data_IF_785591783674
#
_entry.id   IF_785591783674
#
_cell.length_a   1.000
_cell.length_b   1.000
_cell.length_c   1.000
_cell.angle_alpha   90.00
_cell.angle_beta   90.00
_cell.angle_gamma   90.00
#
_symmetry.space_group_name_H-M   'P 1'
#
loop_
_entity.id
_entity.type
_entity.pdbx_description
1 polymer ?
#
# COMPACT_ATOMS: atom_id res chain seq x y z
N UNK A 1 9.94 -25.69 7.32
CA UNK A 1 10.59 -24.52 7.95
C UNK A 1 9.84 -24.24 9.57
N UNK A 2 10.63 -23.91 10.42
CA UNK A 2 10.03 -23.83 11.55
C UNK A 2 8.11 -23.14 11.90
N UNK A 3 7.77 -23.19 13.06
CA UNK A 3 6.37 -22.85 12.76
C UNK A 3 6.28 -21.63 13.35
N UNK A 4 6.93 -20.90 13.63
CA UNK A 4 7.07 -19.66 14.04
C UNK A 4 6.96 -18.65 12.44
N UNK A 5 7.68 -19.08 11.52
CA UNK A 5 7.89 -18.38 10.15
C UNK A 5 6.41 -18.86 9.82
N UNK A 6 5.99 -19.96 9.94
CA UNK A 6 4.67 -19.92 9.02
C UNK A 6 3.57 -19.57 9.45
N UNK A 7 3.95 -19.02 11.09
CA UNK A 7 2.48 -18.34 11.79
C UNK A 7 2.77 -17.05 11.10
N UNK A 8 3.84 -16.59 11.18
CA UNK A 8 3.88 -14.82 10.82
C UNK A 8 3.95 -14.47 9.46
N UNK A 9 3.74 -15.74 8.24
CA UNK A 9 4.00 -15.59 6.89
C UNK A 9 2.08 -15.54 6.83
N UNK A 10 1.47 -16.30 7.81
CA UNK A 10 0.18 -16.60 7.54
C UNK A 10 -0.87 -15.46 7.93
N UNK A 11 -0.07 -14.49 8.94
CA UNK A 11 -0.61 -13.62 9.85
C UNK A 11 -0.71 -12.24 9.02
N UNK A 12 0.37 -12.26 8.40
CA UNK A 12 0.95 -10.93 7.62
C UNK A 12 -0.30 -11.32 5.89
N UNK A 13 -0.45 -12.35 5.74
CA UNK A 13 -1.21 -12.15 4.12
C UNK A 13 -2.72 -11.96 4.80
N UNK A 14 -3.30 -12.55 6.03
CA UNK A 14 -4.21 -12.15 6.14
C UNK A 14 -4.47 -10.64 7.02
N UNK A 15 -3.74 -10.29 7.20
CA UNK A 15 -3.48 -8.20 7.26
C UNK A 15 -3.50 -7.95 6.21
N UNK A 16 -2.68 -8.08 5.12
CA UNK A 16 -2.90 -7.61 3.84
C UNK A 16 -3.98 -7.71 3.03
N UNK A 17 -4.86 -8.83 2.84
CA UNK A 17 -5.88 -9.17 2.43
C UNK A 17 -6.98 -8.03 3.05
N UNK A 18 -7.57 -8.08 4.50
CA UNK A 18 -8.26 -7.35 5.16
C UNK A 18 -7.69 -6.14 4.71
N UNK A 19 -7.12 -5.35 4.21
CA UNK A 19 -6.60 -3.76 4.26
C UNK A 19 -7.09 -3.74 3.05
N UNK A 20 -6.47 -5.34 2.12
CA UNK A 20 -6.64 -4.76 0.82
C UNK A 20 -8.71 -4.65 0.27
N UNK A 21 -9.11 -5.53 1.46
CA UNK A 21 -10.95 -5.70 0.75
C UNK A 21 -11.12 -4.55 1.56
N UNK A 22 -10.93 -3.67 2.60
CA UNK A 22 -11.36 -2.58 2.94
C UNK A 22 -10.57 -1.02 1.69
N UNK A 23 -9.71 -1.50 1.29
CA UNK A 23 -9.23 -0.61 0.15
C UNK A 23 -10.30 -0.74 -1.30
N UNK A 24 -10.62 -1.93 -1.40
CA UNK A 24 -11.77 -2.39 -2.39
C UNK A 24 -13.21 -0.68 -2.32
N UNK A 25 -13.41 -0.67 -0.86
CA UNK A 25 -14.65 0.09 -0.80
C UNK A 25 -14.61 1.17 -0.69
N UNK A 26 -13.30 2.08 -0.67
CA UNK A 26 -12.64 3.30 -0.89
C UNK A 26 -12.94 3.88 -2.05
N UNK A 27 -13.41 2.97 -2.89
CA UNK A 27 -13.38 3.17 -4.48
C UNK A 27 -14.51 3.68 -5.13
N UNK A 28 -15.93 2.73 -4.37
CA UNK A 28 -17.17 3.61 -4.13
C UNK A 28 -17.57 4.63 -3.34
N UNK A 29 -16.83 5.10 -2.39
CA UNK A 29 -16.70 6.36 -1.63
C UNK A 29 -16.81 7.42 -2.59
N UNK A 30 -14.96 7.07 -3.15
CA UNK A 30 -14.77 8.28 -4.15
C UNK A 30 -15.66 8.68 -5.45
N UNK A 31 -16.37 7.86 -5.67
CA UNK A 31 -17.28 7.81 -7.13
C UNK A 31 -17.94 8.82 -6.28
N UNK A 32 -18.90 8.31 -5.21
CA UNK A 32 -19.88 8.68 -4.21
C UNK A 32 -19.68 10.37 -4.05
N UNK A 33 -18.09 10.68 -3.73
CA UNK A 33 -18.53 11.65 -2.76
C UNK A 33 -18.28 12.53 -4.22
N UNK A 34 -17.38 12.23 -5.64
CA UNK A 34 -17.67 12.69 -7.10
C UNK A 34 -18.51 13.14 -7.59
N UNK A 35 -19.98 11.76 -7.61
CA UNK A 35 -21.31 11.89 -7.95
C UNK A 35 -21.82 13.07 -7.30
N UNK A 36 -21.52 13.62 -6.16
CA UNK A 36 -22.20 14.31 -5.03
C UNK A 36 -21.84 15.88 -5.92
N UNK A 37 -20.64 15.95 -6.15
CA UNK A 37 -19.76 17.18 -6.59
C UNK A 37 -20.22 17.56 -7.60
N UNK A 38 -20.56 16.32 -8.42
CA UNK A 38 -20.88 16.70 -10.03
C UNK A 38 -22.87 17.05 -10.20
N UNK A 39 -23.72 16.31 -9.17
CA UNK A 39 -24.78 17.10 -8.98
C UNK A 39 -25.10 18.44 -8.36
N UNK A 40 -24.45 18.54 -7.25
CA UNK A 40 -24.65 19.83 -6.42
C UNK A 40 -24.22 21.06 -7.09
N UNK A 41 -23.07 20.81 -8.27
CA UNK A 41 -22.84 21.58 -9.18
C UNK A 41 -23.31 21.77 -9.81
N UNK A 42 -23.57 21.25 -10.90
CA UNK A 42 -24.23 21.31 -11.92
C UNK A 42 -25.60 21.42 -12.09
N UNK A 43 -26.46 20.60 -11.27
CA UNK A 43 -27.99 20.72 -11.14
C UNK A 43 -28.75 21.72 -9.93
N UNK A 44 -28.05 21.93 -8.80
CA UNK A 44 -28.32 22.97 -7.95
C UNK A 44 -28.06 23.94 -7.32
N UNK A 45 -26.76 24.24 -8.75
CA UNK A 45 -25.49 25.35 -8.44
C UNK A 45 -24.94 25.87 -6.94
N UNK A 46 -24.87 24.73 -6.03
CA UNK A 46 -23.97 24.63 -4.78
C UNK A 46 -22.82 24.15 -5.14
N UNK A 47 -21.75 25.14 -5.30
CA UNK A 47 -20.24 24.20 -5.06
C UNK A 47 -19.68 23.72 -4.01
N UNK A 48 -19.50 22.41 -3.81
CA UNK A 48 -18.80 21.48 -2.55
C UNK A 48 -17.56 22.15 -2.84
N UNK A 49 -16.73 22.64 -1.77
CA UNK A 49 -15.55 23.25 -1.92
C UNK A 49 -14.14 21.76 -1.35
N UNK A 50 -15.17 20.81 -0.69
CA UNK A 50 -14.25 19.94 0.20
C UNK A 50 -14.33 18.64 -0.63
N UNK A 51 -14.92 18.19 -1.75
CA UNK A 51 -15.40 16.95 -2.15
C UNK A 51 -13.81 16.72 -3.32
N UNK A 52 -13.31 17.68 -3.58
CA UNK A 52 -11.70 17.24 -3.97
C UNK A 52 -11.17 17.01 -3.28
N UNK A 53 -10.85 17.57 -1.98
CA UNK A 53 -9.64 16.81 -1.17
C UNK A 53 -10.26 15.80 -0.39
N UNK A 54 -11.47 15.22 -0.41
CA UNK A 54 -11.82 14.26 0.17
C UNK A 54 -11.06 13.05 -0.96
N UNK A 55 -11.71 13.75 -2.29
CA UNK A 55 -11.54 12.62 -3.62
C UNK A 55 -9.96 12.34 -3.57
N UNK A 56 -9.19 13.56 -3.44
CA UNK A 56 -7.84 12.56 -3.33
C UNK A 56 -7.09 12.19 -2.25
N UNK A 57 -7.79 12.45 -1.04
CA UNK A 57 -7.36 11.98 0.45
C UNK A 57 -7.98 10.27 0.23
N UNK A 58 -8.89 9.97 -0.45
CA UNK A 58 -9.72 8.66 -0.86
C UNK A 58 -8.83 8.02 -1.70
N UNK A 59 -8.40 8.63 -3.03
CA UNK A 59 -7.38 8.26 -3.50
C UNK A 59 -6.20 7.72 -2.86
N UNK A 60 -5.32 8.06 -2.18
CA UNK A 60 -4.59 8.20 -2.02
C UNK A 60 -3.99 6.86 -1.13
N UNK A 61 -5.43 6.68 -0.29
CA UNK A 61 -6.11 5.69 0.82
C UNK A 61 -5.83 4.41 0.22
N UNK A 62 -6.43 4.50 -0.74
CA UNK A 62 -6.83 3.18 -2.07
C UNK A 62 -5.80 2.73 -2.26
N UNK A 63 -4.94 3.78 -2.86
CA UNK A 63 -3.23 3.47 -3.46
C UNK A 63 -2.64 2.36 -2.28
N UNK A 64 -2.62 3.24 -1.08
CA UNK A 64 -1.87 2.77 -0.09
C UNK A 64 -2.27 1.56 0.55
N UNK A 65 -3.49 1.59 0.80
CA UNK A 65 -3.55 0.38 1.67
C UNK A 65 -4.02 -0.98 0.23
N UNK A 66 -4.32 -0.59 -0.69
CA UNK A 66 -4.39 -1.69 -1.67
C UNK A 66 -2.64 -2.52 -2.04
N UNK A 67 -1.62 -1.70 -1.93
CA UNK A 67 -0.03 -2.35 -1.98
C UNK A 67 0.13 -3.62 -1.41
N UNK A 68 -0.50 -3.67 0.02
CA UNK A 68 -0.07 -4.79 0.54
C UNK A 68 -0.89 -6.29 -0.22
N UNK A 69 -1.38 -5.80 -0.61
CA UNK A 69 -2.66 -7.45 -1.16
C UNK A 69 -1.94 -7.41 -2.55
N UNK A 70 -1.51 -6.79 -3.40
CA UNK A 70 -1.31 -6.81 -4.70
C UNK A 70 0.42 -7.40 -4.60
N UNK A 71 0.66 -6.57 -3.88
CA UNK A 71 2.25 -7.31 -3.01
C UNK A 71 2.31 -8.34 -3.19
N UNK A 72 1.39 -9.15 -2.32
CA UNK A 72 0.54 -10.05 -1.87
C UNK A 72 1.06 -10.87 -3.27
N UNK A 73 -0.24 -11.01 -4.24
CA UNK A 73 -0.85 -11.51 -5.36
C UNK A 73 -0.13 -11.39 -6.69
N UNK A 74 1.43 -11.32 -6.11
CA UNK A 74 2.00 -10.31 -7.25
C UNK A 74 1.04 -10.08 -8.31
N UNK A 75 0.48 -9.42 -8.62
CA UNK A 75 -0.16 -8.84 -9.59
C UNK A 75 0.07 -7.40 -9.90
N UNK A 76 1.76 -6.66 -9.69
CA UNK A 76 2.04 -5.64 -9.86
C UNK A 76 2.51 -5.86 -11.26
N UNK A 77 2.65 -5.28 -12.25
CA UNK A 77 3.10 -5.44 -13.38
C UNK A 77 4.92 -5.68 -13.68
N UNK A 78 5.07 -6.78 -14.01
CA UNK A 78 6.47 -7.32 -14.06
C UNK A 78 7.20 -7.45 -15.55
N UNK A 79 8.11 -7.31 -15.61
CA UNK A 79 8.61 -7.40 -16.82
C UNK A 79 9.30 -8.91 -17.28
N UNK A 80 8.35 -9.67 -17.98
CA UNK A 80 8.77 -11.10 -18.14
C UNK A 80 9.33 -11.62 -18.95
N UNK A 81 9.93 -10.63 -19.87
CA UNK A 81 10.41 -10.85 -20.74
C UNK A 81 11.96 -11.69 -20.56
N UNK A 82 13.13 -11.59 -20.20
CA UNK A 82 13.61 -11.70 -19.12
C UNK A 82 13.64 -13.52 -18.25
N UNK A 83 12.61 -12.59 -17.47
CA UNK A 83 12.39 -13.59 -16.12
C UNK A 83 11.61 -15.36 -16.88
N UNK A 84 11.32 -15.45 -17.62
CA UNK A 84 10.31 -16.56 -18.70
C UNK A 84 11.65 -17.48 -18.92
N UNK A 85 12.84 -17.22 -19.43
CA UNK A 85 13.90 -17.84 -19.50
C UNK A 85 15.13 -18.12 -18.54
N UNK A 86 14.46 -17.56 -17.79
CA UNK A 86 15.59 -18.07 -16.20
C UNK A 86 14.86 -19.73 -15.72
N UNK A 87 16.11 -20.41 -15.71
CA UNK A 87 15.65 -21.11 -14.41
C UNK A 87 15.21 -21.02 -13.20
N UNK A 88 14.47 -22.30 -12.80
CA UNK A 88 13.52 -22.34 -11.05
C UNK A 88 14.62 -21.78 -10.05
N UNK A 89 15.83 -21.62 -9.98
CA UNK A 89 16.80 -20.98 -9.30
C UNK A 89 17.18 -19.20 -9.59
N UNK A 90 17.09 -19.49 -10.82
CA UNK A 90 17.64 -17.47 -11.67
C UNK A 90 16.35 -16.82 -10.88
N UNK A 91 15.02 -17.36 -11.34
CA UNK A 91 13.36 -17.19 -11.24
C UNK A 91 13.88 -16.37 -9.45
N UNK A 92 13.84 -17.39 -8.44
CA UNK A 92 13.71 -17.10 -6.92
C UNK A 92 15.06 -16.14 -6.77
N UNK A 93 16.17 -16.04 -7.40
CA UNK A 93 17.52 -15.31 -6.89
C UNK A 93 16.57 -13.75 -7.37
N UNK A 94 16.49 -14.04 -8.65
CA UNK A 94 16.12 -12.21 -9.29
C UNK A 94 15.09 -11.67 -8.16
N UNK A 95 14.16 -12.95 -7.88
CA UNK A 95 13.20 -12.08 -6.96
C UNK A 95 13.52 -12.30 -5.96
N UNK A 96 14.20 -12.79 -4.99
CA UNK A 96 15.18 -12.46 -3.81
C UNK A 96 15.89 -10.97 -4.16
N UNK A 97 16.89 -10.81 -5.00
CA UNK A 97 16.90 -9.40 -5.35
C UNK A 97 16.20 -8.36 -5.59
N UNK A 98 15.07 -8.39 -6.33
CA UNK A 98 13.85 -7.09 -6.22
C UNK A 98 13.50 -7.19 -4.90
N UNK A 99 13.05 -7.84 -4.24
CA UNK A 99 12.48 -8.56 -2.57
C UNK A 99 13.71 -6.99 -1.87
N UNK A 100 14.74 -7.99 -2.11
CA UNK A 100 15.65 -6.65 -0.93
C UNK A 100 15.93 -5.37 -1.66
N UNK A 101 15.79 -4.61 -2.85
CA UNK A 101 15.76 -3.56 -3.58
C UNK A 101 14.29 -2.75 -2.89
N UNK A 102 13.34 -3.61 -3.01
CA UNK A 102 12.17 -3.33 -2.23
C UNK A 102 12.10 -3.10 -0.79
N UNK A 103 12.77 -3.91 -0.50
CA UNK A 103 12.73 -3.68 1.01
C UNK A 103 13.75 -2.50 1.68
N UNK A 104 14.40 -2.07 0.95
CA UNK A 104 15.38 -1.10 0.91
C UNK A 104 14.50 0.40 0.88
N UNK A 105 13.79 0.22 -0.36
CA UNK A 105 13.17 1.16 -0.85
C UNK A 105 11.72 1.51 0.05
N UNK A 106 11.07 0.65 0.62
CA UNK A 106 10.22 0.79 1.41
C UNK A 106 10.80 1.22 2.92
N UNK A 107 11.79 1.05 3.28
CA UNK A 107 12.58 1.00 4.79
C UNK A 107 13.10 2.75 4.37
N UNK A 108 12.96 3.21 3.33
CA UNK A 108 13.69 5.00 3.04
C UNK A 108 12.52 6.04 3.40
N UNK A 109 11.52 4.77 2.59
CA UNK A 109 9.98 5.68 2.78
C UNK A 109 9.28 6.11 3.58
N UNK A 110 9.61 4.68 4.74
CA UNK A 110 8.71 4.32 6.07
C UNK A 110 9.74 5.78 6.75
N UNK A 111 11.04 5.84 6.78
CA UNK A 111 11.61 6.57 7.19
C UNK A 111 11.21 8.54 7.44
N UNK A 112 11.06 8.73 5.70
CA UNK A 112 10.42 9.68 4.99
C UNK A 112 9.14 10.03 6.03
N UNK A 113 8.35 9.05 5.51
CA UNK A 113 7.39 9.12 6.29
C UNK A 113 6.85 9.50 7.65
N UNK A 114 7.43 8.94 8.54
CA UNK A 114 7.62 9.05 9.64
C UNK A 114 7.88 10.56 10.15
N UNK A 115 9.09 10.84 9.32
CA UNK A 115 9.49 12.39 9.69
C UNK A 115 8.77 13.41 9.24
N UNK A 116 7.73 12.99 7.86
CA UNK A 116 6.95 14.21 7.67
C UNK A 116 6.01 14.17 8.08
N UNK A 117 5.22 12.58 9.05
CA UNK A 117 3.47 12.64 9.88
C UNK A 117 4.25 13.58 11.27
N UNK A 118 5.94 13.59 11.75
CA UNK A 118 6.20 14.09 13.32
C UNK A 118 5.98 15.98 12.92
N UNK A 119 6.38 16.31 11.59
CA UNK A 119 6.34 17.56 11.00
C UNK A 119 4.83 18.05 11.36
N UNK A 120 4.34 17.15 10.20
CA UNK A 120 2.88 17.58 10.09
C UNK A 120 2.10 17.54 11.55
N UNK A 121 2.17 17.12 12.15
CA UNK A 121 1.67 16.78 14.00
C UNK A 121 2.67 18.21 14.61
N UNK A 122 3.50 18.80 14.61
CA UNK A 122 4.40 19.82 15.44
C UNK A 122 4.26 20.71 14.71
N UNK A 123 3.81 21.35 13.06
CA UNK A 123 3.58 21.92 12.79
C UNK A 123 1.94 22.56 12.61
N UNK A 124 1.07 21.65 13.16
CA UNK A 124 -0.54 21.36 12.58
C UNK A 124 -0.89 21.54 11.32
N UNK A 125 -0.06 20.56 10.27
CA UNK A 125 0.32 20.90 9.15
C UNK A 125 -1.43 20.43 8.12
N UNK A 126 -1.88 21.75 7.28
CA UNK A 126 -3.17 22.18 6.82
C UNK A 126 -3.18 22.05 5.27
N UNK A 127 -3.96 21.86 4.89
CA UNK A 127 -4.03 21.80 3.13
C UNK A 127 -3.93 23.44 3.21
N UNK A 128 -3.07 23.67 2.20
CA UNK A 128 -3.58 25.33 1.69
C UNK A 128 -4.63 25.26 0.05
N UNK A 129 -6.20 24.95 1.26
CA UNK A 129 -7.43 24.94 0.38
C UNK A 129 -8.48 25.53 1.04
N UNK A 130 -9.57 25.90 0.16
CA UNK A 130 -10.68 26.70 0.97
C UNK A 130 -11.61 25.88 2.26
N UNK A 131 -11.01 24.94 2.37
CA UNK A 131 -11.66 23.79 3.34
C UNK A 131 -10.27 23.65 4.50
N UNK A 132 -9.30 23.65 4.05
CA UNK A 132 -8.21 23.41 4.89
C UNK A 132 -8.57 22.54 6.01
N UNK A 133 -8.11 21.04 5.10
CA UNK A 133 -8.13 19.91 6.06
C UNK A 133 -6.87 19.24 6.61
N UNK A 134 -7.12 18.78 7.98
CA UNK A 134 -5.62 18.41 8.62
C UNK A 134 -4.97 17.29 7.66
N UNK A 135 -3.91 17.40 7.72
CA UNK A 135 -2.80 16.14 6.92
C UNK A 135 -2.71 15.20 7.53
N UNK A 136 -2.59 15.57 9.29
CA UNK A 136 -2.32 14.40 9.91
C UNK A 136 -2.48 13.07 9.91
N UNK A 137 -4.52 13.29 9.64
CA UNK A 137 -4.51 11.59 9.46
C UNK A 137 -3.79 10.94 8.36
N UNK A 138 -4.10 11.43 6.95
CA UNK A 138 -3.61 10.55 5.44
C UNK A 138 -1.82 10.06 5.84
N UNK A 139 -1.19 11.32 6.56
CA UNK A 139 -0.02 11.01 6.64
C UNK A 139 -0.25 9.69 7.33
N UNK A 140 -0.47 9.45 8.97
CA UNK A 140 -0.59 8.14 9.59
C UNK A 140 -0.97 7.65 9.14
N UNK A 141 -1.99 7.03 8.07
CA UNK A 141 -2.65 6.40 7.48
C UNK A 141 -1.10 5.78 6.51
N UNK A 142 -0.59 6.52 5.26
CA UNK A 142 0.37 5.99 4.87
C UNK A 142 1.64 5.48 5.29
N UNK A 143 2.04 5.68 6.73
CA UNK A 143 2.82 5.60 7.75
C UNK A 143 2.30 4.03 7.90
N UNK A 144 1.62 3.52 8.49
CA UNK A 144 0.64 2.49 8.50
C UNK A 144 1.03 1.66 7.43
N UNK A 145 0.34 1.55 5.91
CA UNK A 145 0.73 0.88 4.85
C UNK A 145 1.69 0.67 4.55
N UNK A 146 2.84 1.64 4.55
CA UNK A 146 3.87 1.67 4.53
C UNK A 146 4.55 0.30 5.23
N UNK A 147 4.24 0.46 6.57
CA UNK A 147 4.75 -0.90 7.89
C UNK A 147 4.11 -2.05 7.07
N UNK A 148 2.75 -2.37 6.79
CA UNK A 148 2.06 -2.92 6.48
C UNK A 148 3.20 -4.20 5.67
N UNK A 149 3.21 -3.11 4.18
CA UNK A 149 4.08 -3.56 3.12
C UNK A 149 5.60 -4.25 3.57
N UNK A 150 6.24 -3.28 4.46
CA UNK A 150 7.31 -4.19 4.85
C UNK A 150 7.34 -5.42 5.59
N UNK A 151 6.23 -5.14 6.00
CA UNK A 151 6.30 -6.47 6.95
C UNK A 151 5.82 -8.03 5.84
N UNK A 152 5.05 -7.23 4.41
CA UNK A 152 4.29 -8.95 3.66
C UNK A 152 6.27 -9.09 2.77
N UNK A 153 6.87 -7.63 2.39
CA UNK A 153 7.79 -7.67 1.46
C UNK A 153 9.20 -8.92 2.07
N UNK A 154 8.75 -8.66 4.08
CA UNK A 154 9.43 -9.91 4.88
C UNK A 154 8.82 -11.24 4.41
N UNK A 155 7.30 -11.60 4.47
CA UNK A 155 6.98 -12.19 4.45
C UNK A 155 6.99 -13.15 2.84
N UNK A 156 7.22 -12.30 1.80
CA UNK A 156 7.59 -12.83 0.19
C UNK A 156 9.17 -13.06 0.46
N UNK A 157 10.22 -12.76 1.44
CA UNK A 157 11.75 -12.69 1.00
C UNK A 157 11.57 -14.32 1.75
N UNK A 158 10.65 -14.98 2.98
CA UNK A 158 10.62 -15.87 3.75
C UNK A 158 9.77 -17.53 2.46
N UNK A 159 9.00 -16.70 1.67
CA UNK A 159 9.17 -17.86 0.68
C UNK A 159 9.31 -18.10 0.02
N UNK A 160 10.60 -17.09 -0.79
CA UNK A 160 11.42 -17.23 -1.92
C UNK A 160 12.50 -18.48 -1.43
N UNK A 161 12.75 -17.70 0.14
CA UNK A 161 14.11 -19.11 0.75
C UNK A 161 13.81 -19.69 0.47
N UNK A 162 12.46 -20.04 1.29
CA UNK A 162 11.62 -21.25 1.15
C UNK A 162 11.97 -22.43 -0.67
N UNK A 163 11.41 -21.63 -1.32
CA UNK A 163 11.03 -22.22 -2.43
C UNK A 163 12.82 -22.38 -3.14
N UNK A 164 14.09 -22.39 -2.72
CA UNK A 164 15.43 -22.44 -2.86
C UNK A 164 15.86 -23.37 -2.24
N UNK A 165 15.00 -23.52 -1.15
CA UNK A 165 15.34 -24.72 -0.22
C UNK A 165 14.87 -26.17 -0.74
N UNK A 166 13.49 -25.67 -1.25
CA UNK A 166 12.01 -26.90 -1.52
C UNK A 166 11.49 -27.69 -0.52
N UNK A 167 11.20 -26.49 0.05
CA UNK A 167 10.92 -26.87 1.44
C UNK A 167 9.33 -26.07 1.52
N UNK A 168 8.26 -26.80 1.92
CA UNK A 168 6.86 -25.71 1.59
C UNK A 168 7.02 -24.87 2.94
N UNK A 169 5.94 -24.41 2.61
CA UNK A 169 5.92 -22.56 3.34
C UNK A 169 3.86 -22.85 3.67
N UNK A 170 3.10 -24.04 3.76
CA UNK A 170 2.11 -24.42 3.42
C UNK A 170 1.51 -24.01 2.07
#
# INVERSE_FOLDING_TARGET
MPAAIRWYVRVVDRLSDYVGIVAMALVFVMIGVLLLDAVTRNALDIPLHWCVEVAQFTLLAYFFMGGAMTLKNDDHVRMDLIYQHLSTRGKAILDLITSACLMFYLVVMTIGSVSSLQYAIQTNERRFSMWNPSMIPIKALLVVCLVIMLLQTLSLVFKHIATIRRVDVA
#
